data_IF_475666787646
#
_entry.id   IF_475666787646
#
_cell.length_a   1.000
_cell.length_b   1.000
_cell.length_c   1.000
_cell.angle_alpha   90.00
_cell.angle_beta   90.00
_cell.angle_gamma   90.00
#
_symmetry.space_group_name_H-M   'P 1'
#
loop_
_entity.id
_entity.type
_entity.pdbx_description
1 polymer ?
#
# COMPACT_ATOMS: atom_id res chain seq x y z
N UNK A 1 6.67 -19.50 13.79
CA UNK A 1 6.29 -20.25 12.33
C UNK A 1 7.47 -20.20 11.13
N UNK A 2 8.00 -21.07 10.82
CA UNK A 2 9.18 -21.15 9.98
C UNK A 2 9.21 -20.37 8.50
N UNK A 3 9.68 -19.81 8.13
CA UNK A 3 9.46 -19.49 6.60
C UNK A 3 10.29 -20.04 5.86
N UNK A 4 11.24 -20.76 6.22
CA UNK A 4 12.17 -22.02 5.27
C UNK A 4 11.17 -23.17 5.54
N UNK A 5 10.46 -23.75 6.28
CA UNK A 5 9.48 -24.65 5.96
C UNK A 5 8.18 -24.68 5.33
N UNK A 6 7.34 -23.36 5.74
CA UNK A 6 6.00 -22.92 4.70
C UNK A 6 6.34 -22.11 3.99
N UNK A 7 7.49 -21.47 3.49
CA UNK A 7 7.26 -20.69 2.37
C UNK A 7 6.70 -19.22 2.76
N UNK A 8 6.15 -18.88 4.10
CA UNK A 8 5.53 -17.65 4.22
C UNK A 8 5.46 -17.78 6.05
N UNK A 9 5.62 -16.36 6.48
CA UNK A 9 5.40 -16.17 7.41
C UNK A 9 4.88 -15.03 8.28
N UNK A 10 4.40 -14.95 9.37
CA UNK A 10 3.21 -13.29 9.50
C UNK A 10 4.13 -13.05 10.86
N UNK A 11 4.76 -11.78 10.80
CA UNK A 11 5.21 -10.74 11.99
C UNK A 11 3.82 -10.46 12.33
N UNK A 12 3.86 -10.53 13.79
CA UNK A 12 2.88 -9.80 14.97
C UNK A 12 3.17 -8.64 15.14
N UNK A 13 2.38 -7.46 14.50
CA UNK A 13 3.02 -6.36 15.26
C UNK A 13 4.52 -5.27 14.77
N UNK A 14 4.26 -5.51 13.43
CA UNK A 14 5.23 -5.48 12.48
C UNK A 14 5.75 -3.75 12.94
N UNK A 15 4.70 -3.15 13.30
CA UNK A 15 4.87 -2.01 13.47
C UNK A 15 3.87 -1.24 14.61
N UNK A 16 4.33 -0.69 15.39
CA UNK A 16 3.23 -0.01 16.52
C UNK A 16 2.14 0.63 16.02
N UNK A 17 1.03 0.13 17.45
CA UNK A 17 -0.24 0.65 16.79
C UNK A 17 -0.31 2.58 16.46
N UNK A 18 0.80 3.32 17.15
CA UNK A 18 0.30 4.86 16.98
C UNK A 18 1.05 5.07 15.56
N UNK A 19 1.76 4.49 14.95
CA UNK A 19 2.45 4.20 13.67
C UNK A 19 1.55 3.92 12.52
N UNK A 20 0.73 2.84 12.79
CA UNK A 20 -0.27 2.00 12.11
C UNK A 20 -1.29 3.24 11.83
N UNK A 21 -1.58 3.90 12.91
CA UNK A 21 -2.89 4.40 12.76
C UNK A 21 -3.11 5.98 12.26
N UNK A 22 -1.29 6.27 12.54
CA UNK A 22 -0.64 7.68 11.42
C UNK A 22 -0.59 7.17 9.82
N UNK A 23 0.00 6.23 9.76
CA UNK A 23 -0.18 5.47 8.20
C UNK A 23 -2.04 6.08 7.76
N UNK A 24 -2.48 4.99 8.31
CA UNK A 24 -4.07 4.89 7.84
C UNK A 24 -4.19 6.11 7.51
N UNK A 25 -4.28 6.91 8.73
CA UNK A 25 -4.95 8.24 8.98
C UNK A 25 -4.21 9.38 7.67
N UNK A 26 -2.84 9.54 7.30
CA UNK A 26 -2.35 9.86 6.30
C UNK A 26 -2.73 9.35 4.96
N UNK A 27 -3.13 8.01 4.77
CA UNK A 27 -3.26 7.99 3.47
C UNK A 27 -5.03 8.08 3.16
N UNK A 28 -6.20 8.06 4.27
CA UNK A 28 -7.06 8.34 4.42
C UNK A 28 -7.37 9.63 3.71
N UNK A 29 -6.41 10.90 4.68
CA UNK A 29 -6.42 12.09 4.29
C UNK A 29 -5.82 12.61 2.60
N UNK A 30 -5.18 11.59 2.05
CA UNK A 30 -4.40 11.39 1.06
C UNK A 30 -5.83 11.61 -0.31
N UNK A 31 -6.83 10.49 0.04
CA UNK A 31 -7.81 9.76 -0.58
C UNK A 31 -8.95 11.50 -0.81
N UNK A 32 -9.23 11.91 0.60
CA UNK A 32 -10.12 12.94 0.85
C UNK A 32 -9.82 14.15 -0.09
N UNK A 33 -7.87 14.53 -0.64
CA UNK A 33 -7.45 15.53 -0.71
C UNK A 33 -8.33 15.29 -2.70
N UNK A 34 -7.66 14.10 -2.87
CA UNK A 34 -7.51 13.90 -4.00
C UNK A 34 -9.17 13.92 -4.29
N UNK A 35 -10.27 13.42 -3.96
CA UNK A 35 -11.88 13.22 -3.90
C UNK A 35 -12.17 14.77 -4.14
N UNK A 36 -11.88 15.84 -3.42
CA UNK A 36 -11.57 17.18 -3.31
C UNK A 36 -11.65 17.76 -4.82
N UNK A 37 -10.23 16.93 -5.02
CA UNK A 37 -9.65 18.05 -6.76
C UNK A 37 -10.65 17.01 -7.60
N UNK A 38 -11.13 16.47 -7.60
CA UNK A 38 -11.60 15.70 -8.63
C UNK A 38 -13.41 16.41 -9.16
N UNK A 39 -13.64 16.58 -7.32
CA UNK A 39 -14.96 17.22 -7.64
C UNK A 39 -14.79 18.81 -8.00
N UNK A 40 -14.09 19.58 -7.48
CA UNK A 40 -13.83 20.70 -8.11
C UNK A 40 -13.10 20.68 -9.29
N UNK A 41 -12.85 19.75 -10.09
CA UNK A 41 -12.15 19.94 -11.52
C UNK A 41 -11.45 20.06 -11.74
N UNK A 42 -10.41 20.42 -10.49
CA UNK A 42 -9.23 21.10 -10.36
C UNK A 42 -8.46 20.07 -10.16
N UNK A 43 -7.13 19.91 -11.26
CA UNK A 43 -6.45 18.73 -11.22
C UNK A 43 -4.98 19.56 -11.64
N UNK A 44 -4.10 19.14 -9.92
CA UNK A 44 -2.62 19.78 -9.86
C UNK A 44 -1.76 18.79 -10.95
N UNK A 45 -0.58 19.61 -10.95
CA UNK A 45 0.57 18.46 -11.85
C UNK A 45 1.04 17.76 -10.73
N UNK A 46 0.82 17.41 -9.76
CA UNK A 46 0.93 16.76 -8.61
C UNK A 46 0.20 15.61 -8.45
N UNK A 47 -1.18 15.35 -8.95
CA UNK A 47 -2.31 14.92 -8.52
C UNK A 47 -1.89 13.15 -8.35
N UNK A 48 -0.35 12.82 -9.46
CA UNK A 48 -0.34 11.52 -9.67
C UNK A 48 0.25 11.30 -8.10
N UNK A 49 0.76 12.98 -7.40
CA UNK A 49 1.78 12.30 -6.06
C UNK A 49 0.71 11.64 -4.99
N UNK A 50 -1.13 12.26 -5.11
CA UNK A 50 -1.87 12.00 -4.37
C UNK A 50 -2.88 11.05 -4.32
N UNK A 51 -2.31 9.68 -5.42
CA UNK A 51 -3.35 9.01 -6.05
C UNK A 51 -3.76 8.48 -7.39
N UNK A 52 -4.79 7.77 -7.56
CA UNK A 52 -5.23 7.56 -8.83
C UNK A 52 -6.79 6.67 -8.29
N UNK A 53 -7.91 6.54 -9.15
CA UNK A 53 -8.79 5.43 -9.19
C UNK A 53 -8.51 4.94 -10.04
N UNK A 54 -7.86 3.51 -10.03
CA UNK A 54 -8.22 2.00 -11.12
C UNK A 54 -9.49 1.85 -12.12
N UNK A 55 -8.82 2.06 -13.40
CA UNK A 55 -10.12 1.98 -14.55
C UNK A 55 -11.10 0.53 -14.06
N UNK A 56 -11.92 0.44 -15.05
CA UNK A 56 -12.64 -1.22 -15.38
C UNK A 56 -11.69 -2.05 -15.63
N UNK A 57 -10.79 -2.36 -16.25
CA UNK A 57 -9.78 -3.47 -16.30
C UNK A 57 -9.00 -3.90 -15.23
N UNK A 58 -8.67 -2.81 -14.68
CA UNK A 58 -8.19 -3.35 -13.43
C UNK A 58 -8.82 -4.59 -12.24
N UNK A 59 -7.69 -5.03 -11.15
CA UNK A 59 -7.84 -5.95 -10.99
C UNK A 59 -9.21 -5.53 -9.60
N UNK A 60 -8.87 -4.54 -8.99
CA UNK A 60 -10.34 -3.85 -8.50
C UNK A 60 -10.90 -2.46 -8.53
N UNK A 61 -11.52 -2.73 -9.24
CA UNK A 61 -12.18 -1.27 -10.59
C UNK A 61 -12.35 -0.26 -9.53
N UNK A 62 -12.34 0.96 -9.66
CA UNK A 62 -13.16 2.20 -9.13
C UNK A 62 -11.94 2.25 -7.57
N UNK A 63 -11.29 1.45 -7.55
CA UNK A 63 -10.40 1.88 -6.23
C UNK A 63 -9.39 2.81 -5.83
N UNK A 64 -9.46 3.73 -4.81
CA UNK A 64 -8.26 4.80 -4.52
C UNK A 64 -7.19 4.03 -4.43
N UNK A 65 -6.05 4.12 -5.09
CA UNK A 65 -4.62 3.72 -4.89
C UNK A 65 -3.70 4.14 -5.02
N UNK A 66 -2.13 4.09 -4.57
CA UNK A 66 -1.24 4.96 -4.79
C UNK A 66 -0.23 4.27 -4.98
N UNK A 67 0.72 4.38 -6.04
CA UNK A 67 2.10 3.64 -6.06
C UNK A 67 3.23 4.49 -5.81
N UNK A 68 4.12 3.76 -4.56
CA UNK A 68 5.53 4.40 -4.25
C UNK A 68 5.16 5.53 -3.30
N UNK A 69 4.03 5.53 -3.15
CA UNK A 69 4.34 6.28 -2.06
C UNK A 69 5.07 7.10 -0.89
N UNK A 70 5.49 8.05 -0.39
CA UNK A 70 6.97 8.03 0.29
C UNK A 70 6.67 7.76 1.46
N UNK A 71 5.39 7.91 2.36
CA UNK A 71 4.98 7.49 3.50
C UNK A 71 5.37 5.85 3.58
N UNK A 72 4.43 5.61 2.31
CA UNK A 72 4.68 3.78 2.24
C UNK A 72 6.22 3.54 2.07
N UNK A 73 6.89 3.59 1.03
CA UNK A 73 8.03 3.30 0.71
C UNK A 73 9.06 3.72 2.26
N UNK A 74 8.87 4.33 2.55
CA UNK A 74 9.75 4.84 3.99
C UNK A 74 9.19 3.71 5.14
N UNK A 75 8.09 3.19 5.14
CA UNK A 75 7.46 2.13 5.81
C UNK A 75 8.14 1.11 5.51
N UNK A 76 8.69 0.92 4.18
CA UNK A 76 8.76 -0.20 3.86
C UNK A 76 10.29 -0.72 3.87
N UNK A 77 11.11 0.53 3.91
CA UNK A 77 12.82 0.87 4.64
C UNK A 77 12.72 0.40 6.19
N UNK A 78 11.72 0.63 6.85
CA UNK A 78 11.38 0.53 7.96
C UNK A 78 11.28 -1.24 8.54
N UNK A 79 10.12 -1.52 7.90
CA UNK A 79 10.20 -2.71 7.71
C UNK A 79 11.34 -3.80 7.55
N UNK A 80 12.00 -3.91 6.50
CA UNK A 80 12.74 -4.26 6.32
C UNK A 80 13.82 -5.55 6.69
N UNK A 81 14.37 -4.46 8.29
CA UNK A 81 15.20 -5.72 8.77
C UNK A 81 14.94 -6.53 9.45
N UNK A 82 13.10 -6.20 10.14
CA UNK A 82 12.57 -7.77 10.66
C UNK A 82 11.99 -8.07 10.07
N UNK A 83 11.79 -7.78 8.55
CA UNK A 83 11.40 -9.46 7.07
C UNK A 83 12.38 -9.98 6.81
N UNK A 84 14.02 -9.54 7.02
CA UNK A 84 15.32 -10.39 6.32
C UNK A 84 15.20 -10.94 7.32
N UNK A 85 14.94 -10.83 9.16
CA UNK A 85 15.41 -11.64 10.34
C UNK A 85 14.16 -12.59 10.02
N UNK A 86 12.77 -12.40 10.14
CA UNK A 86 11.78 -13.61 9.90
C UNK A 86 12.18 -14.84 9.23
N UNK A 87 12.78 -14.38 7.68
CA UNK A 87 12.60 -15.05 6.36
C UNK A 87 14.02 -15.55 6.39
N UNK A 88 15.14 -15.26 6.94
CA UNK A 88 16.46 -15.28 6.79
C UNK A 88 17.27 -14.94 5.23
N UNK A 89 16.27 -14.24 4.60
CA UNK A 89 16.63 -13.64 3.52
C UNK A 89 17.29 -11.96 3.46
N UNK A 90 18.05 -11.58 2.31
CA UNK A 90 18.65 -10.50 2.01
C UNK A 90 17.36 -10.07 0.65
N UNK A 91 16.84 -8.72 1.03
CA UNK A 91 15.96 -8.55 0.62
C UNK A 91 16.21 -6.81 -0.24
N UNK A 92 15.66 -6.61 -0.80
CA UNK A 92 15.98 -5.26 -1.58
C UNK A 92 14.62 -4.77 -1.76
N UNK A 93 14.56 -3.83 -1.63
CA UNK A 93 13.19 -2.86 -1.54
C UNK A 93 12.87 -2.68 -2.91
N UNK A 94 11.87 -2.94 -3.24
CA UNK A 94 11.84 -2.56 -5.19
C UNK A 94 10.09 -1.45 -5.25
N UNK A 95 9.41 -1.59 -4.42
CA UNK A 95 8.29 -0.67 -4.43
C UNK A 95 7.32 -0.96 -3.17
N UNK A 96 5.98 -0.13 -2.93
CA UNK A 96 4.59 -0.34 -2.46
C UNK A 96 3.97 0.41 -3.07
N UNK A 97 3.22 -0.39 -2.90
CA UNK A 97 1.50 -0.55 -3.67
C UNK A 97 0.54 0.04 -2.58
N UNK A 98 -0.07 1.31 -2.62
CA UNK A 98 -1.71 0.88 -1.56
C UNK A 98 -2.97 1.37 -2.03
N UNK A 99 -3.50 0.64 -1.28
CA UNK A 99 -5.36 0.41 -1.58
C UNK A 99 -6.08 0.79 -0.82
N UNK A 100 -7.48 1.42 -1.16
CA UNK A 100 -8.76 1.24 0.18
C UNK A 100 -9.46 0.53 -0.53
N UNK A 101 -10.07 -0.55 -0.42
CA UNK A 101 -10.96 -1.18 -0.22
C UNK A 101 -12.12 -0.73 0.39
N UNK A 102 -13.50 -0.49 -0.37
CA UNK A 102 -14.63 -0.51 -0.22
C UNK A 102 -15.04 -1.90 -0.11
N UNK A 103 -16.35 -1.85 0.34
CA UNK A 103 -17.15 -2.62 0.70
C UNK A 103 -17.80 -3.37 -0.71
N UNK A 104 -17.66 -4.59 -0.55
CA UNK A 104 -18.25 -5.61 -1.99
C UNK A 104 -16.44 -5.19 -3.02
N UNK A 105 -15.87 -4.65 -2.53
CA UNK A 105 -14.52 -4.80 -3.42
C UNK A 105 -13.94 -6.26 -3.22
N UNK A 106 -13.50 -7.07 -4.59
CA UNK A 106 -12.85 -8.59 -4.19
C UNK A 106 -11.59 -8.19 -5.03
N UNK A 107 -10.61 -8.88 -4.29
CA UNK A 107 -9.57 -8.65 -5.02
C UNK A 107 -9.45 -10.55 -5.65
N UNK A 108 -9.44 -10.57 -6.81
CA UNK A 108 -9.05 -11.51 -7.30
C UNK A 108 -8.11 -12.36 -7.14
N UNK A 109 -7.77 -14.32 -7.82
CA UNK A 109 -6.68 -14.76 -7.88
C UNK A 109 -6.53 -14.04 -8.77
N UNK A 110 -4.90 -13.59 -8.83
CA UNK A 110 -4.28 -13.26 -9.40
C UNK A 110 -2.44 -13.59 -9.18
N UNK A 111 -1.19 -12.99 -9.67
CA UNK A 111 -0.01 -13.40 -9.47
C UNK A 111 0.63 -11.72 -9.65
N UNK A 112 1.44 -11.13 -8.47
CA UNK A 112 2.24 -10.17 -8.43
C UNK A 112 3.03 -10.28 -9.70
N UNK A 113 3.61 -9.02 -9.98
CA UNK A 113 4.93 -9.24 -11.16
C UNK A 113 6.18 -9.44 -10.19
N UNK A 114 6.61 -10.02 -10.55
CA UNK A 114 7.83 -10.59 -10.10
C UNK A 114 7.76 -11.55 -8.26
#
# INVERSE_FOLDING_TARGET
MSFKKNKYTVIKQAISKDLAAFVANYFLMQKQVYDTCRQSRYFSPFETIIGYYEGENEQIPNTYSQYANMAMETLLLKCQPGMEKATGLKLYPAYTYARIYKKGDELKRHKDRF
#
